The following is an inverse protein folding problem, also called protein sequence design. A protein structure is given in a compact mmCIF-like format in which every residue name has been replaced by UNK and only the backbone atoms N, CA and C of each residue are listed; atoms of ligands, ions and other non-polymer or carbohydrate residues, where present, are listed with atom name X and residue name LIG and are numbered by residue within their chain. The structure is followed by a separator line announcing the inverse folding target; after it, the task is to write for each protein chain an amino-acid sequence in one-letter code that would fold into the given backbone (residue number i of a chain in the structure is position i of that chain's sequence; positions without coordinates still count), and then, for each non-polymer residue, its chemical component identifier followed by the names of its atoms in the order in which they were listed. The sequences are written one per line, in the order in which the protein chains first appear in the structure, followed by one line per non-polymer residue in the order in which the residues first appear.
data_IF_427948942112
#
_entry.id   IF_427948942112
#
_cell.length_a   1.000
_cell.length_b   1.000
_cell.length_c   1.000
_cell.angle_alpha   90.00
_cell.angle_beta   90.00
_cell.angle_gamma   90.00
#
_symmetry.space_group_name_H-M   'P 1'
#
loop_
_entity.id
_entity.type
_entity.pdbx_description
1 polymer ?
#
# COMPACT_ATOMS: atom_id res chain seq x y z
N UNK A 1 17.68 -16.66 -21.45
CA UNK A 1 16.62 -16.28 -20.72
C UNK A 1 16.00 -17.21 -19.80
N UNK A 2 15.99 -17.83 -18.43
CA UNK A 2 15.10 -18.67 -17.86
C UNK A 2 14.27 -17.81 -16.81
N UNK A 3 13.18 -17.95 -17.62
CA UNK A 3 11.80 -17.50 -16.24
C UNK A 3 11.98 -18.50 -15.50
N UNK A 4 11.87 -18.17 -14.09
CA UNK A 4 11.68 -18.50 -12.79
C UNK A 4 10.53 -18.62 -12.48
N UNK A 5 9.60 -19.75 -13.88
CA UNK A 5 8.15 -20.03 -13.68
C UNK A 5 7.35 -20.06 -12.36
N UNK A 6 7.86 -21.35 -11.52
CA UNK A 6 7.25 -21.85 -10.60
C UNK A 6 6.72 -21.34 -9.21
N UNK A 7 7.38 -20.12 -9.16
CA UNK A 7 6.99 -19.09 -7.88
C UNK A 7 5.16 -18.77 -7.89
N UNK A 8 4.85 -18.32 -8.82
CA UNK A 8 3.49 -18.20 -9.18
C UNK A 8 2.97 -19.63 -9.11
N UNK A 9 2.56 -20.50 -9.82
CA UNK A 9 2.39 -21.59 -10.09
C UNK A 9 2.41 -22.17 -8.46
N UNK A 10 3.23 -21.76 -7.76
CA UNK A 10 2.99 -22.58 -6.46
C UNK A 10 1.86 -21.53 -5.67
N UNK A 11 2.03 -20.45 -5.59
CA UNK A 11 0.68 -19.59 -5.33
C UNK A 11 -0.70 -20.19 -5.48
N UNK A 12 -0.54 -20.50 -6.81
CA UNK A 12 -2.07 -21.35 -7.10
C UNK A 12 -2.24 -22.57 -6.83
N UNK A 13 -0.94 -23.40 -7.29
CA UNK A 13 -1.44 -25.00 -6.76
C UNK A 13 -1.72 -25.08 -5.56
N UNK A 14 -0.65 -24.38 -4.40
CA UNK A 14 -0.62 -24.64 -2.79
C UNK A 14 -1.71 -23.32 -1.96
N UNK A 15 -2.63 -23.07 -2.59
CA UNK A 15 -3.77 -22.18 -1.37
C UNK A 15 -3.98 -22.74 -1.32
N UNK A 16 -4.28 -22.39 0.36
CA UNK A 16 -5.78 -23.22 1.31
C UNK A 16 -7.02 -23.21 0.05
N UNK A 17 -7.09 -22.46 -1.05
CA UNK A 17 -8.61 -22.12 -1.78
C UNK A 17 -8.37 -22.79 -2.98
N UNK A 18 -7.77 -24.00 -3.16
CA UNK A 18 -7.41 -24.77 -4.74
C UNK A 18 -8.94 -25.32 -4.74
N UNK A 19 -9.59 -24.94 -6.10
CA UNK A 19 -10.89 -24.73 -6.59
C UNK A 19 -11.24 -26.26 -5.89
N UNK A 20 -10.62 -27.73 -6.29
CA UNK A 20 -10.76 -28.75 -6.46
C UNK A 20 -10.66 -29.60 -4.90
N UNK A 21 -10.02 -28.62 -4.12
CA UNK A 21 -9.97 -30.08 -2.66
C UNK A 21 -10.39 -28.68 -1.33
N UNK A 22 -11.30 -27.50 -1.57
CA UNK A 22 -11.86 -26.63 -0.80
C UNK A 22 -13.21 -26.51 -0.94
N UNK A 23 -14.37 -26.68 -0.07
CA UNK A 23 -15.62 -26.61 -0.82
C UNK A 23 -16.14 -25.30 -0.50
N UNK A 24 -15.88 -24.25 -0.63
CA UNK A 24 -16.18 -23.04 -0.85
C UNK A 24 -17.17 -22.31 -0.67
N UNK A 25 -17.70 -21.76 0.41
CA UNK A 25 -18.92 -21.01 0.78
C UNK A 25 -18.64 -19.82 -0.08
N UNK A 26 -19.72 -19.81 -1.02
CA UNK A 26 -20.03 -18.96 -2.43
C UNK A 26 -20.26 -17.71 -1.42
N UNK A 27 -20.74 -17.08 -0.67
CA UNK A 27 -21.20 -15.90 -0.09
C UNK A 27 -19.97 -15.09 0.41
N UNK A 28 -18.95 -15.61 1.41
CA UNK A 28 -17.50 -15.41 2.13
C UNK A 28 -17.10 -15.52 0.97
N UNK A 29 -16.42 -16.23 0.04
CA UNK A 29 -15.63 -15.80 -1.30
C UNK A 29 -15.72 -14.50 -2.04
N UNK A 30 -17.06 -14.26 -2.50
CA UNK A 30 -17.59 -13.27 -3.41
C UNK A 30 -16.98 -11.48 -2.93
N UNK A 31 -17.45 -11.82 -0.99
CA UNK A 31 -17.22 -10.75 -0.81
C UNK A 31 -16.03 -10.04 -0.50
N UNK A 32 -14.95 -11.12 0.19
CA UNK A 32 -13.12 -10.87 -0.06
C UNK A 32 -12.80 -10.76 -1.38
N UNK A 33 -13.55 -11.18 -2.74
CA UNK A 33 -12.56 -11.20 -3.54
C UNK A 33 -13.22 -9.78 -4.24
N UNK A 34 -14.39 -9.17 -3.75
CA UNK A 34 -14.91 -8.05 -4.45
C UNK A 34 -14.34 -6.70 -3.80
N UNK A 35 -13.90 -7.22 -2.92
CA UNK A 35 -13.54 -6.20 -1.80
C UNK A 35 -11.86 -6.09 -2.26
N UNK A 36 -10.70 -7.13 -2.68
CA UNK A 36 -9.35 -7.10 -3.22
C UNK A 36 -9.66 -6.53 -4.43
N UNK A 37 -10.89 -6.76 -5.57
CA UNK A 37 -10.49 -6.21 -6.74
C UNK A 37 -10.81 -4.68 -6.51
N UNK A 38 -12.21 -4.54 -5.47
CA UNK A 38 -11.77 -2.77 -5.51
C UNK A 38 -10.94 -2.09 -4.87
N UNK A 39 -9.94 -2.55 -4.06
CA UNK A 39 -8.75 -2.05 -3.55
C UNK A 39 -7.91 -1.93 -4.54
N UNK A 40 -7.50 -3.24 -5.24
CA UNK A 40 -6.76 -3.07 -6.40
C UNK A 40 -6.75 -2.33 -7.39
N UNK A 41 -8.48 -1.66 -8.13
CA UNK A 41 -8.89 -0.74 -8.70
C UNK A 41 -8.19 1.14 -8.25
N UNK A 42 -8.97 0.80 -6.83
CA UNK A 42 -8.53 2.66 -6.76
C UNK A 42 -6.92 2.56 -6.44
N UNK A 43 -5.52 1.65 -6.62
CA UNK A 43 -4.56 1.82 -6.41
C UNK A 43 -3.97 2.17 -7.86
N UNK A 44 -4.89 1.45 -8.78
CA UNK A 44 -4.53 1.36 -10.19
C UNK A 44 -5.31 2.89 -10.50
N UNK A 45 -6.12 3.32 -10.65
CA UNK A 45 -6.38 4.64 -10.54
C UNK A 45 -5.68 6.16 -9.77
N UNK A 46 -4.77 5.73 -8.95
CA UNK A 46 -3.70 6.56 -7.87
C UNK A 46 -2.51 6.60 -9.28
N UNK A 47 -2.34 5.60 -9.70
CA UNK A 47 -1.13 5.51 -10.95
C UNK A 47 -0.96 6.32 -12.23
N UNK A 48 -2.47 6.05 -12.50
CA UNK A 48 -2.71 6.66 -13.54
C UNK A 48 -2.89 8.08 -13.60
N UNK A 49 -3.68 8.83 -12.36
CA UNK A 49 -3.57 10.00 -11.88
C UNK A 49 -2.15 10.90 -11.71
N UNK A 50 -1.06 9.58 -11.09
CA UNK A 50 -0.23 10.37 -10.51
C UNK A 50 0.93 10.81 -12.28
N UNK A 51 0.21 9.73 -13.17
CA UNK A 51 1.42 9.49 -14.54
C UNK A 51 1.36 11.07 -15.46
N UNK A 52 -0.14 11.78 -15.09
CA UNK A 52 -0.44 12.93 -15.96
C UNK A 52 0.35 13.70 -14.98
N UNK A 53 0.98 13.89 -14.01
CA UNK A 53 1.95 14.48 -13.49
C UNK A 53 3.65 13.81 -13.30
N UNK A 54 3.41 13.17 -14.00
CA UNK A 54 4.67 12.13 -14.31
C UNK A 54 5.61 11.50 -13.23
N UNK A 55 5.02 11.61 -12.02
CA UNK A 55 5.20 10.97 -10.67
C UNK A 55 5.29 9.59 -10.33
N UNK A 56 6.03 8.81 -9.61
CA UNK A 56 5.99 7.78 -9.55
C UNK A 56 5.36 7.11 -7.94
N UNK A 57 4.27 6.08 -8.23
CA UNK A 57 3.48 5.92 -7.13
C UNK A 57 4.40 5.64 -5.79
N UNK A 58 5.30 4.64 -6.28
CA UNK A 58 6.24 4.21 -5.07
C UNK A 58 6.69 5.39 -3.96
N UNK A 59 7.31 6.64 -5.01
CA UNK A 59 7.90 7.65 -4.48
C UNK A 59 6.83 8.41 -3.54
N UNK A 60 6.13 8.75 -4.22
CA UNK A 60 4.75 9.31 -3.66
C UNK A 60 4.21 8.65 -2.67
N UNK A 61 4.48 7.38 -2.34
CA UNK A 61 3.34 6.88 -1.05
C UNK A 61 4.63 7.05 0.54
N UNK A 62 5.59 6.72 -0.55
CA UNK A 62 7.65 7.20 0.62
C UNK A 62 6.83 8.73 1.23
N UNK A 63 7.04 9.35 0.26
CA UNK A 63 6.71 10.78 0.15
C UNK A 63 5.54 11.27 1.68
N UNK A 64 4.36 10.93 1.14
CA UNK A 64 3.21 10.94 2.05
C UNK A 64 3.27 10.34 3.43
N UNK A 65 3.84 9.00 3.77
CA UNK A 65 4.71 8.19 5.06
C UNK A 65 5.76 9.30 5.28
N UNK A 66 6.55 9.84 4.86
CA UNK A 66 7.78 10.99 5.49
C UNK A 66 6.57 12.10 6.30
N UNK A 67 5.43 12.54 5.48
CA UNK A 67 4.95 13.88 5.63
C UNK A 67 3.89 13.48 7.09
N UNK A 68 3.84 11.81 7.14
CA UNK A 68 3.29 11.44 8.44
C UNK A 68 1.02 11.84 8.07
N UNK A 69 1.03 11.59 6.39
CA UNK A 69 -0.04 11.91 5.37
C UNK A 69 -0.69 10.58 5.59
N UNK A 70 -1.50 9.85 6.17
CA UNK A 70 -1.72 8.58 6.27
C UNK A 70 -3.62 8.06 5.12
N UNK A 71 -3.51 8.87 4.03
CA UNK A 71 -4.37 8.33 3.58
C UNK A 71 -4.37 7.36 2.45
N UNK A 72 -5.71 6.59 2.73
CA UNK A 72 -6.02 5.30 1.44
C UNK A 72 -6.21 5.49 0.56
N UNK A 73 -5.79 4.49 -0.57
CA UNK A 73 -5.68 4.25 -1.73
C UNK A 73 -7.25 4.71 -2.13
N UNK A 74 -8.00 4.60 -1.94
CA UNK A 74 -9.34 4.75 -1.67
C UNK A 74 -9.94 6.14 -1.96
N UNK A 75 -9.57 6.47 -0.95
CA UNK A 75 -9.57 7.96 -0.71
C UNK A 75 -8.49 9.12 -1.76
N UNK A 76 -7.44 8.50 -1.55
CA UNK A 76 -6.54 9.19 -2.91
C UNK A 76 -7.28 9.37 -3.81
N UNK A 77 -7.74 7.85 -4.13
CA UNK A 77 -8.58 7.70 -5.85
C UNK A 77 -9.52 8.67 -5.64
N UNK A 78 -10.69 8.54 -5.21
CA UNK A 78 -11.59 9.74 -4.80
C UNK A 78 -11.19 11.22 -4.74
N UNK A 79 -10.55 11.49 -4.09
CA UNK A 79 -9.40 12.55 -4.83
C UNK A 79 -9.02 13.29 -5.54
N UNK A 80 -8.86 12.27 -6.44
CA UNK A 80 -8.30 12.24 -7.82
C UNK A 80 -9.11 12.19 -8.80
N UNK A 81 -10.34 11.56 -8.75
CA UNK A 81 -11.84 11.95 -9.35
C UNK A 81 -12.33 13.21 -9.43
N UNK A 82 -12.74 13.82 -8.03
CA UNK A 82 -14.16 14.72 -7.51
C UNK A 82 -13.03 16.15 -6.95
N UNK A 83 -11.64 15.99 -6.77
CA UNK A 83 -11.26 16.91 -6.34
C UNK A 83 -9.56 17.09 -6.82
N UNK A 84 -9.54 17.41 -8.23
CA UNK A 84 -8.13 17.32 -8.81
C UNK A 84 -7.19 18.25 -8.27
N UNK A 85 -8.08 19.51 -7.94
CA UNK A 85 -7.13 20.49 -7.47
C UNK A 85 -6.41 20.22 -5.81
N UNK A 86 -7.32 19.20 -4.81
CA UNK A 86 -6.69 18.98 -3.60
C UNK A 86 -5.38 17.60 -4.28
N UNK A 87 -5.75 16.89 -4.75
CA UNK A 87 -5.00 15.67 -5.28
C UNK A 87 -3.86 16.67 -5.78
N UNK A 88 -3.74 17.43 -6.61
CA UNK A 88 -2.11 18.11 -7.14
C UNK A 88 -1.71 18.92 -6.02
N UNK A 89 -2.13 19.17 -5.24
CA UNK A 89 -1.38 20.28 -4.30
C UNK A 89 -0.94 18.97 -3.18
N UNK A 90 -1.29 18.00 -3.38
CA UNK A 90 -0.45 16.87 -2.64
C UNK A 90 0.91 16.29 -3.46
N UNK A 91 0.60 16.36 -4.49
CA UNK A 91 1.41 15.86 -6.02
C UNK A 91 2.55 16.64 -5.61
N UNK A 92 2.13 17.99 -5.70
CA UNK A 92 3.40 19.56 -5.57
C UNK A 92 4.11 19.12 -4.57
N UNK A 93 3.29 18.97 -3.13
CA UNK A 93 4.25 18.83 -1.94
C UNK A 93 5.03 17.45 -1.93
N UNK A 94 4.44 16.54 -2.52
CA UNK A 94 5.37 15.13 -2.53
C UNK A 94 6.60 15.05 -3.58
N UNK A 95 6.56 16.11 -4.78
CA UNK A 95 7.35 16.02 -5.13
C UNK A 95 8.48 17.45 -5.14
N UNK A 96 8.42 18.19 -4.42
CA UNK A 96 9.37 19.04 -3.86
C UNK A 96 10.35 18.16 -2.61
N UNK A 97 9.15 17.48 -1.41
CA UNK A 97 10.07 16.91 -0.95
C UNK A 97 10.68 15.76 -0.98
N UNK A 98 10.47 15.07 -2.31
CA UNK A 98 11.26 13.72 -3.21
C UNK A 98 12.65 14.70 -3.85
N UNK A 99 12.22 15.85 -4.47
CA UNK A 99 13.47 16.70 -4.73
C UNK A 99 14.41 17.28 -3.59
N UNK A 100 13.85 16.94 -2.36
CA UNK A 100 15.00 17.41 -1.00
C UNK A 100 15.62 16.52 -0.36
N UNK A 101 14.72 15.21 -0.45
CA UNK A 101 15.55 13.79 -0.21
C UNK A 101 16.53 13.10 -1.51
N UNK A 102 16.63 14.33 -2.73
CA UNK A 102 17.84 13.72 -2.98
C UNK A 102 17.41 12.67 -4.48
N UNK A 103 15.39 12.65 -4.72
CA UNK A 103 15.51 11.45 -5.54
C UNK A 103 15.12 12.23 -7.15
N UNK A 104 15.11 11.38 -7.97
CA UNK A 104 15.64 12.26 -9.78
C UNK A 104 13.60 12.18 -9.72
N UNK A 105 13.52 13.65 -9.68
CA UNK A 105 11.86 13.28 -9.87
C UNK A 105 12.02 15.06 -10.78
N UNK A 106 10.58 14.95 -12.16
CA UNK A 106 10.73 15.82 -12.98
C UNK A 106 9.96 17.11 -12.24
N UNK A 107 10.89 18.17 -12.17
CA UNK A 107 10.29 19.17 -11.67
C UNK A 107 9.39 20.44 -12.33
N UNK A 108 8.60 20.80 -11.77
CA UNK A 108 7.06 21.30 -12.63
C UNK A 108 7.30 22.96 -11.84
N UNK A 109 6.64 24.04 -12.68
CA UNK A 109 7.03 25.12 -12.08
C UNK A 109 6.08 25.68 -10.96
N UNK A 110 5.00 25.07 -11.10
CA UNK A 110 3.94 25.60 -9.61
C UNK A 110 4.96 24.92 -8.38
N UNK A 111 5.49 23.48 -8.43
CA UNK A 111 6.34 22.98 -7.31
C UNK A 111 7.07 24.19 -6.72
N UNK A 112 7.69 24.88 -7.28
CA UNK A 112 8.90 25.83 -6.58
C UNK A 112 7.98 26.72 -5.71
N UNK A 113 6.82 26.79 -5.77
CA UNK A 113 5.80 28.08 -4.81
C UNK A 113 5.37 26.89 -3.37
N UNK A 114 5.55 25.85 -3.20
CA UNK A 114 5.35 24.95 -2.15
C UNK A 114 6.86 24.98 -0.77
N UNK A 115 6.26 25.58 -0.11
CA UNK A 115 7.52 26.05 1.08
C UNK A 115 7.41 24.70 1.83
N UNK A 116 8.41 23.95 2.03
CA UNK A 116 8.63 22.63 3.06
C UNK A 116 9.62 23.23 4.19
N UNK A 117 9.20 22.82 5.19
CA UNK A 117 9.66 22.98 6.57
C UNK A 117 10.47 21.60 6.81
N UNK A 118 11.43 21.53 6.92
CA UNK A 118 12.48 20.11 7.62
C UNK A 118 11.65 19.77 8.49
N UNK A 119 10.95 20.41 9.82
CA UNK A 119 10.51 20.31 10.68
C UNK A 119 9.22 19.35 10.96
N UNK A 120 8.51 19.74 9.79
CA UNK A 120 6.88 18.99 9.30
C UNK A 120 7.54 17.70 8.96
N UNK A 121 8.28 17.11 8.85
CA UNK A 121 8.67 16.03 8.22
C UNK A 121 9.34 14.90 8.94
N UNK A 122 9.00 13.67 8.90
CA UNK A 122 9.67 13.07 9.67
C UNK A 122 10.13 11.56 9.18
N UNK A 123 10.86 10.65 10.02
CA UNK A 123 10.71 8.86 9.23
C UNK A 123 9.94 8.93 9.28
N UNK A 124 9.22 7.43 8.43
CA UNK A 124 7.91 7.11 7.84
C UNK A 124 7.31 6.40 9.63
N UNK A 125 6.25 6.21 9.62
CA UNK A 125 5.99 5.45 10.92
C UNK A 125 6.70 3.82 10.82
N UNK A 126 6.53 3.13 11.69
CA UNK A 126 7.40 1.87 12.06
C UNK A 126 6.07 0.83 11.22
N UNK A 127 6.24 0.42 10.61
CA UNK A 127 4.88 -1.01 10.01
C UNK A 127 5.18 -1.50 11.25
N UNK A 128 3.81 -1.86 11.62
CA UNK A 128 3.45 -3.01 12.64
C UNK A 128 4.24 -4.32 12.64
N UNK A 129 5.14 -4.93 13.42
CA UNK A 129 5.83 -5.72 13.41
C UNK A 129 4.80 -7.25 12.95
N UNK A 130 5.64 -7.76 11.92
CA UNK A 130 4.74 -8.86 11.49
C UNK A 130 5.84 -9.85 11.78
N UNK A 131 5.22 -10.82 13.08
CA UNK A 131 5.44 -12.33 13.28
C UNK A 131 5.04 -12.75 12.41
N UNK A 132 6.54 -13.64 12.02
CA UNK A 132 6.40 -14.78 11.28
C UNK A 132 4.88 -15.73 11.83
N UNK A 133 4.53 -16.56 10.88
CA UNK A 133 3.55 -17.92 11.45
C UNK A 133 4.52 -18.70 12.24
N UNK A 134 4.17 -18.78 13.30
CA UNK A 134 5.05 -19.85 13.98
C UNK A 134 5.07 -21.26 13.80
N UNK A 135 5.89 -22.02 13.67
CA UNK A 135 6.73 -23.18 12.82
C UNK A 135 5.13 -23.90 13.01
N UNK A 136 4.17 -24.43 12.12
CA UNK A 136 3.07 -25.36 12.64
C UNK A 136 3.22 -26.36 13.27
N UNK A 137 4.40 -26.65 13.05
CA UNK A 137 5.08 -28.22 14.20
C UNK A 137 5.16 -27.73 15.65
N UNK A 138 5.43 -26.44 16.00
CA UNK A 138 5.84 -26.11 17.27
C UNK A 138 4.80 -26.44 18.43
N UNK A 139 3.55 -26.28 17.32
CA UNK A 139 1.92 -25.72 17.93
C UNK A 139 1.40 -27.17 18.26
N UNK A 140 1.75 -28.41 19.33
CA UNK A 140 1.09 -29.27 19.79
C UNK A 140 -0.03 -29.16 20.35
N UNK A 141 0.17 -27.98 21.24
CA UNK A 141 -0.98 -27.56 21.74
C UNK A 141 -1.50 -26.16 21.51
N UNK A 142 -3.17 -26.04 21.62
CA UNK A 142 -3.83 -25.00 21.23
C UNK A 142 -3.35 -23.87 22.32
N UNK A 143 -2.98 -22.41 21.85
CA UNK A 143 -1.99 -21.95 22.76
C UNK A 143 -3.63 -21.33 23.76
N UNK A 144 -3.32 -20.95 25.29
CA UNK A 144 -3.79 -20.92 26.55
C UNK A 144 -4.50 -19.07 26.01
N UNK A 145 -5.62 -19.16 26.55
CA UNK A 145 -5.54 -17.03 27.00
C UNK A 145 -4.88 -16.43 27.83
N UNK A 146 -3.92 -15.41 27.54
CA UNK A 146 -3.65 -14.88 28.56
C UNK A 146 -4.36 -14.74 29.76
N UNK A 147 -3.61 -14.39 31.18
CA UNK A 147 -4.08 -13.76 31.89
C UNK A 147 -4.05 -12.48 31.95
N UNK A 148 -5.11 -11.77 32.89
CA UNK A 148 -5.04 -10.52 33.16
C UNK A 148 -3.83 -9.86 33.57
N UNK A 149 -3.21 -10.22 34.57
CA UNK A 149 -1.54 -10.22 34.82
C UNK A 149 -0.46 -10.24 33.83
N UNK A 150 -0.88 -10.75 32.88
CA UNK A 150 -0.03 -11.24 31.69
C UNK A 150 0.02 -9.83 30.36
N UNK A 151 -0.70 -9.24 31.13
CA UNK A 151 -0.51 -7.93 29.87
C UNK A 151 0.26 -6.72 30.24
#
# INVERSE_FOLDING_TARGET
MQFSVPVFLRRIINSPYHPFNVKIHPDRWQKREQLRRFVAHAAQRVEAALAEYHFDYPAFRNMLSKAHIELDNIVLSQLAIYEPQSFKSLVMLTKQMAQEDGRAVIVDEEQKNVQTDPSLFGTPFPRSKMYPRGAAKNHQKRPRPLKITEF
#
